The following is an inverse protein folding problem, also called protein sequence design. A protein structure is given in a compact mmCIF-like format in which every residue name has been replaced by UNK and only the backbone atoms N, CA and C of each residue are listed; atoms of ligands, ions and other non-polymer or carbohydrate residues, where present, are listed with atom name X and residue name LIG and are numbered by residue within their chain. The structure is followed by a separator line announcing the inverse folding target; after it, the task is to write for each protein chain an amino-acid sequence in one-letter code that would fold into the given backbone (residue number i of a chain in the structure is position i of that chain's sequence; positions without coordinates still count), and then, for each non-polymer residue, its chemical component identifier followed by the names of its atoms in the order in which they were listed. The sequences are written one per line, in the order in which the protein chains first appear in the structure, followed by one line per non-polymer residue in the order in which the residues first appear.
data_IF_725841357697
#
_entry.id   IF_725841357697
#
_cell.length_a   1.000
_cell.length_b   1.000
_cell.length_c   1.000
_cell.angle_alpha   90.00
_cell.angle_beta   90.00
_cell.angle_gamma   90.00
#
_symmetry.space_group_name_H-M   'P 1'
#
loop_
_entity.id
_entity.type
_entity.pdbx_description
1 polymer ?
#
# COMPACT_ATOMS: atom_id res chain seq x y z
N UNK A 1 -68.57 38.08 -20.39
CA UNK A 1 -69.92 37.33 -19.14
C UNK A 1 -69.36 35.86 -20.28
N UNK A 2 -68.69 35.10 -18.69
CA UNK A 2 -68.63 33.58 -19.16
C UNK A 2 -67.55 33.15 -18.29
N UNK A 3 -67.67 33.14 -17.03
CA UNK A 3 -66.86 32.19 -16.02
C UNK A 3 -66.48 30.86 -16.23
N UNK A 4 -65.29 30.24 -16.42
CA UNK A 4 -65.40 28.68 -16.46
C UNK A 4 -64.51 28.47 -15.42
N UNK A 5 -65.10 27.22 -14.30
CA UNK A 5 -64.42 27.17 -12.86
C UNK A 5 -63.56 26.13 -13.48
N UNK A 6 -62.35 25.95 -13.03
CA UNK A 6 -60.98 25.64 -12.48
C UNK A 6 -61.23 24.37 -11.97
N UNK A 7 -60.82 23.16 -12.57
CA UNK A 7 -60.81 21.48 -12.02
C UNK A 7 -59.39 20.83 -12.10
N UNK A 8 -58.80 21.07 -10.85
CA UNK A 8 -57.77 20.51 -10.67
C UNK A 8 -58.10 19.08 -10.29
N UNK A 9 -57.37 17.81 -10.68
CA UNK A 9 -57.30 16.36 -9.85
C UNK A 9 -55.88 16.61 -9.40
N UNK A 10 -56.45 16.71 -7.89
CA UNK A 10 -55.60 16.41 -7.00
C UNK A 10 -55.07 14.69 -7.16
N UNK A 11 -53.18 14.50 -7.71
CA UNK A 11 -52.81 13.34 -7.79
C UNK A 11 -51.85 13.03 -6.18
N UNK A 12 -52.63 12.46 -5.70
CA UNK A 12 -51.82 11.68 -4.83
C UNK A 12 -50.78 10.50 -4.98
N UNK A 13 -49.56 11.08 -5.23
CA UNK A 13 -48.34 10.37 -5.62
C UNK A 13 -48.06 9.68 -4.10
N UNK A 14 -48.47 8.95 -4.37
CA UNK A 14 -47.57 7.53 -2.69
C UNK A 14 -46.09 7.23 -3.19
N UNK A 15 -45.84 7.63 -2.43
CA UNK A 15 -44.08 7.62 -2.48
C UNK A 15 -44.08 6.33 -1.79
N UNK A 16 -43.77 5.43 -2.44
CA UNK A 16 -43.12 4.10 -2.13
C UNK A 16 -41.49 3.79 -1.82
N UNK A 17 -41.31 4.00 -0.47
CA UNK A 17 -40.08 3.85 0.26
C UNK A 17 -39.59 3.05 -0.31
N UNK A 18 -38.47 2.60 -1.16
CA UNK A 18 -37.39 1.44 -1.10
C UNK A 18 -36.46 1.76 0.06
N UNK A 19 -37.29 0.86 1.13
CA UNK A 19 -35.90 0.47 1.90
C UNK A 19 -35.14 0.27 1.39
N UNK A 20 -33.82 0.78 1.32
CA UNK A 20 -32.13 -0.27 1.13
C UNK A 20 -32.00 -0.86 2.22
N UNK A 21 -32.37 -2.15 1.65
CA UNK A 21 -32.03 -3.10 2.94
C UNK A 21 -30.50 -2.99 3.20
N UNK A 22 -29.87 -2.48 4.18
CA UNK A 22 -28.88 -2.22 4.44
C UNK A 22 -28.72 -4.05 5.02
N UNK A 23 -27.74 -4.33 4.16
CA UNK A 23 -27.07 -5.67 4.59
C UNK A 23 -26.51 -5.37 5.70
N UNK A 24 -26.15 -6.08 7.07
CA UNK A 24 -25.57 -5.99 8.23
C UNK A 24 -24.05 -6.77 8.32
N UNK A 25 -23.36 -5.73 7.35
CA UNK A 25 -21.86 -5.93 7.00
C UNK A 25 -21.43 -6.27 8.49
N UNK A 26 -20.98 -7.11 8.88
CA UNK A 26 -20.42 -7.35 10.32
C UNK A 26 -18.63 -7.05 10.06
N UNK A 27 -18.47 -5.71 9.97
CA UNK A 27 -17.29 -5.06 9.65
C UNK A 27 -16.97 -4.63 11.40
N UNK A 28 -15.94 -5.78 11.79
CA UNK A 28 -15.60 -5.19 12.96
C UNK A 28 -14.31 -3.69 12.71
N UNK A 29 -14.76 -2.41 13.36
CA UNK A 29 -14.20 -1.17 12.60
C UNK A 29 -13.53 -0.68 14.18
N UNK A 30 -12.21 -0.70 14.10
CA UNK A 30 -11.26 0.03 15.22
C UNK A 30 -10.38 1.01 14.68
N UNK A 31 -9.87 1.77 16.05
CA UNK A 31 -8.97 3.00 15.73
C UNK A 31 -7.76 2.87 16.59
N UNK A 32 -6.88 3.27 16.52
CA UNK A 32 -5.82 3.23 17.39
C UNK A 32 -4.66 4.73 16.80
N UNK A 33 -4.05 5.17 17.84
CA UNK A 33 -2.28 5.34 17.31
C UNK A 33 -1.42 5.18 17.66
N UNK A 34 -0.55 4.15 17.07
CA UNK A 34 0.40 3.53 17.14
C UNK A 34 2.10 3.73 16.75
N UNK A 35 2.50 4.06 17.86
CA UNK A 35 4.20 4.77 17.28
C UNK A 35 3.93 5.92 16.52
N UNK A 36 2.80 6.76 16.58
CA UNK A 36 2.93 7.93 16.01
C UNK A 36 1.85 7.61 14.36
N UNK A 37 1.74 6.65 14.32
CA UNK A 37 0.62 6.04 12.98
C UNK A 37 -0.76 6.15 13.47
N UNK A 38 -1.36 6.75 12.38
CA UNK A 38 -3.14 6.96 12.49
C UNK A 38 -3.90 5.59 11.99
N UNK A 39 -4.17 4.29 12.59
CA UNK A 39 -4.54 3.46 12.40
C UNK A 39 -6.23 3.41 12.35
N UNK A 40 -6.46 2.81 11.16
CA UNK A 40 -8.30 2.63 11.33
C UNK A 40 -8.62 1.22 10.76
N UNK A 41 -9.25 0.15 11.44
CA UNK A 41 -9.63 -1.47 10.63
C UNK A 41 -10.57 -1.60 10.38
N UNK A 42 -11.23 -1.69 8.98
CA UNK A 42 -12.41 -2.63 8.74
C UNK A 42 -11.95 -3.70 8.27
N UNK A 43 -12.08 -4.80 9.35
CA UNK A 43 -12.00 -6.14 8.95
C UNK A 43 -13.11 -7.22 8.93
N UNK A 44 -12.95 -8.18 7.97
CA UNK A 44 -13.89 -9.15 6.81
C UNK A 44 -13.59 -9.94 8.17
N UNK A 45 -14.98 -10.74 8.51
CA UNK A 45 -15.79 -12.25 9.19
C UNK A 45 -15.15 -12.88 8.61
N UNK A 46 -14.52 -12.87 7.18
CA UNK A 46 -14.41 -13.92 6.25
C UNK A 46 -13.12 -14.53 7.38
N UNK A 47 -13.08 -16.14 7.70
CA UNK A 47 -11.93 -16.79 7.88
C UNK A 47 -10.86 -16.99 6.66
N UNK A 48 -9.73 -16.30 7.33
CA UNK A 48 -8.57 -16.39 6.13
C UNK A 48 -8.52 -15.06 5.59
N UNK A 49 -9.52 -13.90 5.19
CA UNK A 49 -9.79 -13.16 4.84
C UNK A 49 -8.18 -12.36 4.43
N UNK A 50 -8.09 -11.98 3.00
CA UNK A 50 -6.96 -11.30 2.92
C UNK A 50 -6.94 -9.75 3.96
N UNK A 51 -5.87 -9.31 3.57
CA UNK A 51 -5.86 -7.77 4.77
C UNK A 51 -4.83 -6.93 3.72
N UNK A 52 -5.60 -5.92 3.04
CA UNK A 52 -5.05 -4.92 2.54
C UNK A 52 -4.48 -3.70 3.54
N UNK A 53 -3.18 -3.12 3.30
CA UNK A 53 -2.46 -2.30 4.22
C UNK A 53 -2.51 -0.89 3.70
N UNK A 54 -3.33 0.02 3.96
CA UNK A 54 -3.16 1.08 2.46
C UNK A 54 -2.82 2.42 3.47
N UNK A 55 -1.62 2.92 3.00
CA UNK A 55 -0.82 3.85 3.23
C UNK A 55 -1.31 5.00 2.48
N UNK A 56 -1.60 6.31 3.40
CA UNK A 56 -1.69 7.40 2.96
C UNK A 56 -1.52 8.82 4.28
N UNK A 57 -2.39 9.96 3.87
CA UNK A 57 -2.05 11.28 5.07
C UNK A 57 -3.07 10.92 6.20
N UNK A 58 -3.74 10.20 5.43
CA UNK A 58 -5.19 9.95 6.82
C UNK A 58 -5.68 9.02 6.66
N UNK A 59 -5.57 8.58 7.79
CA UNK A 59 -6.49 7.48 8.16
C UNK A 59 -8.16 6.93 8.40
N UNK A 60 -8.29 8.23 8.53
CA UNK A 60 -9.91 8.15 8.31
C UNK A 60 -11.27 8.72 7.27
N UNK A 61 -9.89 8.48 6.08
CA UNK A 61 -10.88 8.69 4.85
C UNK A 61 -9.86 7.40 3.97
N UNK A 62 -11.04 6.24 3.40
CA UNK A 62 -10.14 5.45 2.61
C UNK A 62 -11.02 5.79 1.39
N UNK A 63 -10.15 6.26 0.46
CA UNK A 63 -10.22 6.44 -1.49
C UNK A 63 -10.39 5.52 -1.96
N UNK A 64 -10.95 4.01 -1.29
CA UNK A 64 -10.87 2.95 -2.19
C UNK A 64 -12.71 2.34 -1.55
N UNK A 65 -12.86 1.50 -2.10
CA UNK A 65 -13.95 0.63 -1.51
C UNK A 65 -13.42 -1.05 -1.92
N UNK A 66 -13.70 -1.67 -0.62
CA UNK A 66 -13.14 -2.89 -0.30
C UNK A 66 -14.30 -3.90 -0.76
N UNK A 67 -13.76 -5.15 -1.60
CA UNK A 67 -14.71 -6.04 -2.21
C UNK A 67 -15.11 -6.69 -0.96
N UNK A 68 -15.86 -7.52 -0.86
CA UNK A 68 -16.66 -8.42 0.20
C UNK A 68 -15.38 -9.64 -0.02
N UNK A 69 -15.74 -9.83 1.56
CA UNK A 69 -14.30 -10.78 2.01
C UNK A 69 -13.40 -10.28 1.89
N UNK A 70 -12.60 -9.22 2.15
CA UNK A 70 -11.58 -8.42 1.92
C UNK A 70 -11.56 -7.37 3.53
N UNK A 71 -10.49 -7.52 4.52
CA UNK A 71 -10.30 -6.66 5.48
C UNK A 71 -9.40 -5.50 4.88
N UNK A 72 -9.40 -4.19 5.51
CA UNK A 72 -8.89 -2.79 5.65
C UNK A 72 -8.19 -2.13 6.71
N UNK A 73 -6.98 -1.65 6.51
CA UNK A 73 -6.16 -1.19 7.64
C UNK A 73 -6.06 -0.06 6.86
N UNK A 74 -6.40 0.89 7.33
CA UNK A 74 -6.06 2.50 6.40
C UNK A 74 -4.84 2.67 7.42
N UNK A 75 -3.86 3.47 7.28
CA UNK A 75 -2.46 4.03 7.99
C UNK A 75 -2.32 5.17 7.83
N UNK A 76 -2.64 6.36 8.67
CA UNK A 76 -2.04 7.65 8.11
C UNK A 76 -0.82 7.77 8.74
N UNK A 77 0.31 8.83 7.90
CA UNK A 77 1.14 9.08 8.54
C UNK A 77 1.65 10.59 8.05
N UNK A 78 2.39 11.31 9.35
CA UNK A 78 2.49 12.56 9.34
C UNK A 78 3.60 13.56 8.25
N UNK A 79 4.72 12.59 8.67
CA UNK A 79 5.67 13.02 8.28
C UNK A 79 6.45 12.07 6.97
N UNK A 80 5.23 12.34 5.93
CA UNK A 80 5.72 11.93 4.60
C UNK A 80 6.93 11.54 4.18
N UNK A 81 7.85 12.31 4.05
CA UNK A 81 9.25 12.40 3.09
C UNK A 81 9.95 11.51 4.38
N UNK A 82 10.25 11.65 5.45
CA UNK A 82 10.36 10.96 6.87
C UNK A 82 10.59 9.33 6.52
N UNK A 83 8.96 9.32 6.66
CA UNK A 83 8.60 8.26 7.35
C UNK A 83 8.70 6.75 5.73
N UNK A 84 8.95 7.32 4.61
CA UNK A 84 8.67 6.38 3.55
C UNK A 84 9.83 6.28 3.06
N UNK A 85 11.07 7.63 3.32
CA UNK A 85 11.62 7.18 2.16
C UNK A 85 12.84 5.97 2.60
N UNK A 86 13.52 5.31 1.74
CA UNK A 86 14.13 4.56 2.31
C UNK A 86 15.98 5.06 2.59
N UNK A 87 16.13 5.82 2.48
CA UNK A 87 17.54 6.38 3.00
C UNK A 87 17.23 8.03 2.45
N UNK A 88 18.14 8.59 2.83
CA UNK A 88 18.38 9.85 2.98
C UNK A 88 18.86 10.27 1.37
N UNK A 89 17.87 11.84 1.08
CA UNK A 89 17.85 11.96 -0.92
C UNK A 89 17.79 13.33 -0.56
N UNK A 90 17.93 14.07 -1.30
CA UNK A 90 18.11 15.78 -1.58
C UNK A 90 16.82 15.88 -2.14
N UNK A 91 15.75 17.31 -1.85
CA UNK A 91 14.74 16.69 -2.39
C UNK A 91 14.65 17.45 -3.95
N UNK A 92 13.62 16.97 -4.33
CA UNK A 92 13.53 17.06 -5.81
C UNK A 92 11.91 18.18 -6.31
N UNK A 93 11.79 18.92 -5.22
CA UNK A 93 10.80 20.24 -5.54
C UNK A 93 11.31 21.23 -4.10
N UNK A 94 11.48 22.48 -5.51
CA UNK A 94 11.98 23.74 -4.42
C UNK A 94 11.51 24.06 -3.19
N UNK A 95 10.30 23.43 -2.50
CA UNK A 95 9.80 24.04 -1.50
C UNK A 95 9.96 22.77 -0.46
N UNK A 96 10.12 21.72 -0.83
CA UNK A 96 9.97 20.41 -0.04
C UNK A 96 10.82 20.46 1.01
N UNK A 97 11.28 19.71 1.93
CA UNK A 97 12.04 18.76 2.36
C UNK A 97 13.35 18.35 1.98
N UNK A 98 14.21 18.01 2.17
CA UNK A 98 14.87 16.41 2.44
C UNK A 98 14.04 15.45 2.22
N UNK A 99 14.43 13.78 1.51
CA UNK A 99 14.07 13.34 1.99
C UNK A 99 14.63 12.58 3.46
N UNK A 100 14.23 11.79 4.37
CA UNK A 100 14.86 11.42 5.23
C UNK A 100 15.18 9.48 4.88
N UNK A 101 15.31 8.85 5.99
CA UNK A 101 15.68 7.52 6.19
C UNK A 101 14.51 6.81 7.07
N UNK A 102 13.70 6.86 7.13
CA UNK A 102 12.29 6.62 8.28
C UNK A 102 11.67 5.02 7.84
N UNK A 103 11.87 4.68 6.23
CA UNK A 103 11.01 3.68 5.89
C UNK A 103 11.35 2.42 6.75
N UNK A 104 12.36 1.80 7.29
CA UNK A 104 13.26 1.17 8.19
C UNK A 104 12.05 1.26 9.33
N UNK A 105 12.20 2.06 9.85
CA UNK A 105 11.57 2.35 11.34
C UNK A 105 9.60 2.07 11.28
N UNK A 106 9.19 3.14 10.13
CA UNK A 106 8.09 2.49 9.86
C UNK A 106 7.56 1.15 9.03
N UNK A 107 8.39 0.69 8.15
CA UNK A 107 8.40 -1.22 7.89
C UNK A 107 8.38 -1.90 9.34
N UNK A 108 9.21 -1.79 10.29
CA UNK A 108 8.99 -2.50 11.77
C UNK A 108 8.15 -1.79 12.50
N UNK A 109 7.37 -0.72 12.78
CA UNK A 109 6.60 -0.33 13.59
C UNK A 109 5.08 -1.30 12.55
N UNK A 110 5.33 -1.04 11.54
CA UNK A 110 3.59 -2.03 11.04
C UNK A 110 3.79 -3.80 11.33
N UNK A 111 5.66 -4.00 11.02
CA UNK A 111 5.05 -5.25 11.43
C UNK A 111 5.24 -5.69 12.69
N UNK A 112 5.89 -5.26 13.74
CA UNK A 112 6.07 -5.64 15.20
C UNK A 112 5.08 -5.07 16.20
N UNK A 113 3.86 -4.21 15.62
CA UNK A 113 3.10 -3.41 16.58
C UNK A 113 1.41 -3.39 15.34
N UNK A 114 1.39 -2.80 14.62
CA UNK A 114 0.61 -2.54 13.65
C UNK A 114 -0.12 -3.73 13.35
N UNK A 115 0.30 -5.00 12.72
CA UNK A 115 -0.17 -5.87 11.96
C UNK A 115 -0.63 -7.10 13.21
N UNK A 116 0.05 -7.37 14.51
CA UNK A 116 -0.15 -7.68 15.77
C UNK A 116 -1.28 -7.03 16.45
N UNK A 117 -1.19 -6.03 16.12
CA UNK A 117 -3.06 -5.02 17.12
C UNK A 117 -4.21 -5.29 15.73
N UNK A 118 -4.00 -5.05 14.30
CA UNK A 118 -4.87 -4.90 13.77
C UNK A 118 -5.72 -6.71 13.65
N UNK A 119 -4.93 -6.95 13.39
CA UNK A 119 -4.96 -8.87 13.64
C UNK A 119 -5.62 -9.48 14.57
N UNK A 120 -5.18 -8.64 15.69
CA UNK A 120 -5.47 -9.71 16.69
C UNK A 120 -6.83 -9.92 16.90
N UNK A 121 -7.69 -9.94 16.07
CA UNK A 121 -9.51 -10.30 16.14
C UNK A 121 -9.36 -11.33 15.46
N UNK A 122 -8.78 -11.72 14.58
CA UNK A 122 -8.67 -12.35 13.39
C UNK A 122 -9.16 -14.22 14.07
N UNK A 123 -9.39 -14.75 13.82
CA UNK A 123 -9.87 -16.31 13.73
C UNK A 123 -8.94 -17.25 13.23
N UNK A 124 -7.93 -17.00 12.08
CA UNK A 124 -7.70 -17.01 11.41
C UNK A 124 -6.55 -16.04 10.58
N UNK A 125 -4.90 -16.62 10.32
CA UNK A 125 -4.19 -15.91 9.88
C UNK A 125 -4.70 -15.34 8.48
N UNK A 126 -4.51 -14.44 7.96
CA UNK A 126 -4.97 -13.80 6.53
C UNK A 126 -3.84 -14.64 4.89
N UNK A 127 -4.85 -14.91 4.36
CA UNK A 127 -4.57 -15.67 3.03
C UNK A 127 -3.09 -14.92 2.62
N UNK A 128 -3.23 -13.80 2.51
CA UNK A 128 -2.12 -12.85 2.21
C UNK A 128 -2.37 -11.51 2.89
N UNK A 129 -1.24 -10.68 2.83
CA UNK A 129 -1.18 -9.43 2.82
C UNK A 129 -0.60 -8.31 2.00
N UNK A 130 -1.42 -7.47 1.30
CA UNK A 130 -1.17 -6.33 0.60
C UNK A 130 -0.67 -5.37 0.96
N UNK A 131 0.42 -4.23 0.52
CA UNK A 131 1.04 -3.23 1.06
C UNK A 131 0.69 -2.30 -0.28
N UNK A 132 -0.81 -1.04 -0.02
CA UNK A 132 -0.59 -0.27 -1.36
C UNK A 132 -0.40 1.23 -0.57
N UNK A 133 0.28 2.03 -1.40
CA UNK A 133 0.41 3.46 -1.47
C UNK A 133 0.85 4.31 -2.63
N UNK A 134 0.67 5.76 -2.72
CA UNK A 134 0.68 6.45 -3.61
C UNK A 134 1.99 7.48 -3.18
N UNK A 135 2.57 7.67 -4.45
CA UNK A 135 3.11 8.15 -4.48
C UNK A 135 4.43 8.01 -3.98
N UNK A 136 4.98 8.91 -2.70
CA UNK A 136 6.07 8.13 -2.39
C UNK A 136 5.97 6.67 -0.93
N UNK A 137 4.84 6.47 -0.77
CA UNK A 137 4.25 5.50 0.02
C UNK A 137 4.07 4.42 -1.13
N UNK A 138 3.72 4.70 -2.47
CA UNK A 138 3.76 3.87 -3.32
C UNK A 138 5.66 3.16 -3.87
N UNK A 139 6.50 4.29 -3.08
CA UNK A 139 7.85 4.09 -3.53
C UNK A 139 7.77 2.78 -1.88
N UNK A 140 7.09 3.24 -1.09
CA UNK A 140 7.63 2.64 0.22
C UNK A 140 6.98 0.94 0.04
N UNK A 141 5.69 1.22 -0.56
CA UNK A 141 5.11 -0.33 -0.46
C UNK A 141 5.91 -1.45 -1.70
N UNK A 142 6.16 -0.49 -2.59
CA UNK A 142 7.78 -2.03 -3.33
C UNK A 142 8.39 -1.96 -2.92
N UNK A 143 9.35 -1.17 -2.30
CA UNK A 143 10.05 -1.45 -1.63
C UNK A 143 10.32 -2.55 -0.41
N UNK A 144 9.46 -2.25 0.54
CA UNK A 144 9.19 -2.76 1.61
C UNK A 144 8.68 -4.19 0.81
N UNK A 145 7.75 -4.37 -0.04
CA UNK A 145 7.59 -6.12 -0.22
C UNK A 145 9.04 -6.54 -1.00
N UNK A 146 9.71 -5.70 -1.39
CA UNK A 146 11.47 -6.77 -2.06
C UNK A 146 11.94 -6.78 -0.75
N UNK A 147 11.94 -5.93 0.07
CA UNK A 147 13.26 -6.07 1.22
C UNK A 147 13.05 -7.34 2.18
N UNK A 148 14.10 -7.86 3.02
CA UNK A 148 14.02 -9.08 3.87
C UNK A 148 13.18 -8.74 4.90
N UNK A 149 12.08 -9.20 5.27
CA UNK A 149 11.63 -9.20 6.26
C UNK A 149 11.79 -9.81 7.02
N UNK A 150 12.58 -9.88 7.99
CA UNK A 150 13.04 -10.67 9.04
C UNK A 150 12.13 -10.02 10.63
N UNK A 151 11.14 -10.97 10.98
CA UNK A 151 10.34 -10.85 12.14
C UNK A 151 11.45 -10.35 13.44
N UNK A 152 12.36 -9.24 13.89
CA UNK A 152 13.42 -9.78 14.76
C UNK A 152 12.28 -9.43 15.94
N UNK A 153 12.30 -11.07 16.63
CA UNK A 153 12.27 -11.16 18.20
C UNK A 153 12.94 -10.27 18.79
N UNK A 154 12.73 -9.63 19.59
CA UNK A 154 13.59 -8.54 20.08
C UNK A 154 14.44 -9.31 21.17
N UNK A 155 15.80 -9.59 20.83
CA UNK A 155 16.74 -10.15 21.90
C UNK A 155 16.80 -8.98 22.74
N UNK A 156 17.10 -8.76 24.16
CA UNK A 156 17.67 -7.59 24.93
C UNK A 156 19.02 -7.33 24.69
N UNK A 157 19.81 -8.31 23.86
CA UNK A 157 21.29 -8.64 24.21
C UNK A 157 22.44 -7.92 22.89
N UNK A 158 21.50 -7.73 22.18
CA UNK A 158 22.18 -6.82 20.58
C UNK A 158 23.11 -5.75 21.08
N UNK A 159 23.15 -5.10 22.12
CA UNK A 159 24.35 -4.19 22.33
C UNK A 159 25.80 -4.67 22.06
N UNK A 160 26.23 -4.39 21.26
CA UNK A 160 27.67 -4.66 20.81
C UNK A 160 28.32 -6.08 19.90
N UNK A 161 28.44 -5.91 18.66
CA UNK A 161 29.66 -6.37 18.69
C UNK A 161 29.94 -6.54 17.11
N UNK A 162 31.01 -5.87 16.81
CA UNK A 162 31.33 -6.03 14.95
C UNK A 162 31.26 -7.11 14.16
N UNK A 163 31.08 -7.27 12.90
CA UNK A 163 31.19 -8.51 12.58
C UNK A 163 32.32 -8.78 11.62
N UNK A 164 32.82 -10.06 12.41
CA UNK A 164 34.29 -10.75 11.78
C UNK A 164 33.55 -12.00 11.18
N UNK A 165 34.73 -12.20 10.05
CA UNK A 165 34.29 -13.28 9.09
C UNK A 165 34.31 -14.56 10.26
N UNK A 166 33.07 -15.91 10.05
CA UNK A 166 33.25 -17.06 10.03
C UNK A 166 32.03 -17.92 9.74
N UNK A 167 32.79 -18.53 8.98
CA UNK A 167 32.08 -19.65 8.53
C UNK A 167 31.48 -20.63 9.28
N UNK A 168 30.67 -21.10 8.84
CA UNK A 168 30.08 -22.37 9.20
C UNK A 168 28.60 -23.02 8.28
N UNK A 169 29.40 -24.48 8.28
CA UNK A 169 28.38 -24.90 7.44
C UNK A 169 27.39 -25.99 8.23
N UNK A 170 26.21 -25.55 7.96
CA UNK A 170 24.91 -26.62 8.86
C UNK A 170 23.78 -25.79 8.44
N UNK A 171 23.41 -26.81 7.42
CA UNK A 171 22.06 -27.12 6.37
C UNK A 171 20.64 -26.96 7.67
N UNK A 172 20.32 -25.78 8.40
CA UNK A 172 19.10 -26.03 8.61
C UNK A 172 18.00 -25.71 7.08
N UNK A 173 17.20 -27.01 7.14
CA UNK A 173 15.85 -26.48 6.47
C UNK A 173 14.76 -25.68 7.23
N UNK A 174 15.18 -24.51 6.82
CA UNK A 174 14.47 -23.48 7.32
C UNK A 174 13.45 -22.79 6.31
N UNK A 175 12.59 -23.58 6.22
CA UNK A 175 11.08 -22.78 5.24
C UNK A 175 11.61 -21.24 4.94
N UNK A 176 11.63 -20.87 3.95
CA UNK A 176 12.09 -19.46 3.41
C UNK A 176 10.98 -18.48 3.87
N UNK A 177 11.99 -17.47 5.19
CA UNK A 177 10.98 -16.46 5.14
C UNK A 177 9.97 -16.22 4.63
N UNK A 178 8.21 -16.36 4.54
CA UNK A 178 7.60 -15.57 4.09
C UNK A 178 7.50 -13.90 4.21
N UNK A 179 7.96 -13.51 3.18
CA UNK A 179 7.72 -11.92 3.16
C UNK A 179 6.66 -11.54 4.05
N UNK A 180 6.43 -10.36 5.09
CA UNK A 180 5.00 -10.26 5.65
C UNK A 180 3.63 -9.55 4.59
N UNK A 181 4.54 -8.98 3.54
CA UNK A 181 3.31 -8.28 2.27
C UNK A 181 4.06 -9.06 0.98
N UNK A 182 2.99 -10.03 0.87
CA UNK A 182 3.25 -10.74 -0.71
C UNK A 182 2.48 -10.01 -1.45
N UNK A 183 1.73 -9.17 -1.42
CA UNK A 183 1.28 -8.26 -2.83
C UNK A 183 1.55 -6.22 -2.14
N UNK A 184 2.49 -6.20 -3.82
CA UNK A 184 2.48 -4.61 -3.43
C UNK A 184 1.64 -4.06 -4.50
N UNK A 185 1.18 -2.68 -3.93
CA UNK A 185 0.77 -1.65 -4.84
C UNK A 185 1.30 -0.45 -5.22
N UNK A 186 2.35 0.35 -6.11
CA UNK A 186 2.74 1.06 -5.75
C UNK A 186 2.01 1.90 -6.93
N UNK A 187 0.70 2.86 -6.39
CA UNK A 187 0.24 3.93 -7.16
C UNK A 187 0.85 5.40 -7.93
N UNK A 188 1.30 5.72 -8.63
CA UNK A 188 1.57 6.61 -9.20
C UNK A 188 3.03 6.73 -8.28
N UNK A 189 4.02 5.62 -8.29
CA UNK A 189 4.81 5.69 -7.60
C UNK A 189 6.36 6.20 -8.10
N UNK A 190 6.92 6.96 -6.63
CA UNK A 190 7.94 7.62 -7.10
C UNK A 190 9.31 6.74 -7.29
N UNK A 191 9.35 5.97 -8.66
CA UNK A 191 9.76 5.17 -9.13
C UNK A 191 11.65 6.02 -9.57
N UNK A 192 11.63 7.49 -9.69
CA UNK A 192 12.72 8.36 -9.42
C UNK A 192 13.53 8.22 -8.62
N UNK A 193 13.06 7.87 -7.50
CA UNK A 193 14.16 7.78 -5.83
C UNK A 193 15.37 7.17 -6.39
N UNK A 194 16.15 7.91 -6.02
CA UNK A 194 17.74 7.89 -6.38
C UNK A 194 18.55 6.28 -5.96
N UNK A 195 18.54 5.27 -6.05
CA UNK A 195 19.08 4.27 -5.93
C UNK A 195 18.45 3.22 -5.93
N UNK A 196 16.85 3.15 -5.96
CA UNK A 196 15.87 2.20 -6.08
C UNK A 196 16.16 1.41 -7.11
N UNK A 197 16.37 1.58 -8.07
CA UNK A 197 16.44 0.37 -9.27
C UNK A 197 17.74 -0.63 -9.31
N UNK A 198 18.78 -0.13 -8.60
CA UNK A 198 19.76 -0.61 -7.80
C UNK A 198 19.85 -1.36 -6.54
N UNK A 199 18.92 -0.83 -5.65
CA UNK A 199 18.19 -1.73 -4.19
C UNK A 199 17.47 -3.00 -4.91
N UNK A 200 15.96 -2.86 -5.78
CA UNK A 200 15.72 -3.93 -6.22
C UNK A 200 16.17 -5.02 -7.09
N UNK A 201 17.35 -4.52 -7.83
CA UNK A 201 18.42 -5.47 -8.36
C UNK A 201 19.27 -6.85 -7.07
N UNK A 202 19.77 -5.73 -6.59
CA UNK A 202 20.19 -6.45 -5.26
C UNK A 202 19.40 -7.23 -4.30
N UNK A 203 18.06 -7.25 -4.30
CA UNK A 203 17.43 -7.93 -3.28
C UNK A 203 16.74 -8.91 -4.00
N UNK A 204 16.48 -8.83 -5.55
CA UNK A 204 15.84 -9.63 -6.18
C UNK A 204 17.05 -10.83 -6.77
N UNK A 205 18.51 -10.39 -6.75
CA UNK A 205 19.72 -11.07 -6.92
C UNK A 205 19.86 -12.24 -5.68
N UNK A 206 19.25 -11.69 -4.39
CA UNK A 206 19.51 -12.14 -3.11
C UNK A 206 18.89 -13.30 -2.70
N UNK A 207 17.80 -13.66 -3.41
CA UNK A 207 17.09 -15.00 -3.96
C UNK A 207 15.79 -15.36 -3.10
N UNK A 208 15.49 -14.33 -1.98
CA UNK A 208 14.41 -15.06 -1.18
C UNK A 208 13.90 -13.63 -0.75
N UNK A 209 12.72 -12.71 -1.96
CA UNK A 209 11.87 -11.71 -1.84
C UNK A 209 10.57 -12.56 -1.45
N UNK A 210 9.58 -12.34 -0.24
CA UNK A 210 8.33 -12.48 -0.32
C UNK A 210 6.98 -12.16 -1.06
N UNK A 211 7.53 -11.49 -1.89
CA UNK A 211 6.93 -10.74 -2.76
C UNK A 211 6.31 -11.78 -3.98
N UNK A 212 4.65 -11.75 -4.24
CA UNK A 212 4.04 -12.48 -5.16
C UNK A 212 3.73 -12.10 -6.83
N UNK A 213 3.23 -10.72 -5.75
CA UNK A 213 2.55 -10.02 -6.88
C UNK A 213 2.87 -8.69 -6.88
N UNK A 214 2.90 -7.55 -7.94
CA UNK A 214 3.13 -6.27 -7.58
C UNK A 214 3.12 -5.11 -8.66
N UNK A 215 1.69 -4.23 -8.19
CA UNK A 215 0.84 -3.56 -9.29
C UNK A 215 1.80 -2.36 -9.01
N UNK A 216 2.15 -1.75 -9.93
CA UNK A 216 3.48 -0.52 -10.88
C UNK A 216 1.71 0.20 -11.26
N UNK A 217 1.66 1.70 -11.11
CA UNK A 217 1.05 2.48 -12.37
C UNK A 217 1.88 4.17 -12.20
N UNK A 218 1.48 4.54 -13.09
CA UNK A 218 1.96 6.32 -13.32
C UNK A 218 0.20 6.73 -14.12
N UNK A 219 0.46 7.92 -14.04
CA UNK A 219 -0.37 8.80 -15.35
C UNK A 219 0.51 9.17 -16.18
N UNK A 220 0.21 9.21 -17.33
CA UNK A 220 0.59 9.05 -18.56
C UNK A 220 1.27 10.44 -18.87
N UNK A 221 1.60 11.38 -18.46
CA UNK A 221 2.16 12.72 -18.58
C UNK A 221 3.11 12.95 -16.85
N UNK A 222 2.87 12.04 -16.39
CA UNK A 222 3.91 12.22 -14.90
C UNK A 222 5.94 12.42 -15.47
N UNK A 223 5.67 11.78 -16.50
CA UNK A 223 7.29 11.85 -16.86
C UNK A 223 7.18 13.30 -18.01
N UNK A 224 5.84 14.02 -18.24
CA UNK A 224 6.66 15.41 -19.06
C UNK A 224 6.85 16.07 -18.16
N UNK A 225 7.80 16.20 -17.72
CA UNK A 225 8.44 17.45 -16.98
C UNK A 225 10.03 17.92 -16.78
N UNK A 226 11.03 19.10 -16.66
CA UNK A 226 11.46 19.45 -17.14
C UNK A 226 12.78 18.95 -16.00
N UNK A 227 12.09 18.26 -15.15
CA UNK A 227 12.81 17.85 -13.81
C UNK A 227 13.59 16.73 -13.79
N UNK A 228 15.05 16.84 -14.05
CA UNK A 228 16.14 15.47 -14.69
C UNK A 228 15.61 14.36 -13.76
N UNK A 229 15.82 14.50 -12.30
CA UNK A 229 15.15 13.12 -11.38
C UNK A 229 13.88 12.65 -11.99
N UNK A 230 12.91 13.35 -12.28
CA UNK A 230 11.51 12.82 -12.40
C UNK A 230 11.11 12.43 -13.57
N UNK A 231 12.16 13.02 -14.96
CA UNK A 231 11.85 12.92 -16.69
C UNK A 231 11.79 11.12 -16.94
N UNK A 232 12.79 10.64 -16.24
CA UNK A 232 12.77 8.81 -16.56
C UNK A 232 11.99 8.31 -15.39
N UNK A 233 10.86 8.78 -15.04
CA UNK A 233 9.92 8.04 -13.83
C UNK A 233 9.41 6.96 -14.72
N UNK A 234 8.87 6.77 -15.97
CA UNK A 234 8.23 5.84 -16.99
C UNK A 234 9.30 5.11 -17.34
N UNK A 235 10.17 5.11 -17.59
CA UNK A 235 11.40 4.03 -17.94
C UNK A 235 11.69 3.19 -16.59
N UNK A 236 11.78 3.70 -15.53
CA UNK A 236 12.31 3.15 -14.23
C UNK A 236 10.58 2.52 -14.02
N UNK A 237 9.99 2.68 -14.17
CA UNK A 237 8.62 1.81 -13.88
C UNK A 237 8.62 0.43 -14.83
N UNK A 238 8.77 0.93 -16.04
CA UNK A 238 8.33 -0.24 -16.78
C UNK A 238 9.76 -1.36 -16.56
N UNK A 239 11.21 -0.39 -16.38
CA UNK A 239 12.21 -1.26 -15.75
C UNK A 239 11.93 -2.01 -14.70
N UNK A 240 11.16 -1.85 -13.47
CA UNK A 240 11.04 -2.39 -12.45
C UNK A 240 10.11 -3.73 -12.62
N UNK A 241 9.18 -3.52 -13.38
CA UNK A 241 8.04 -4.25 -13.55
C UNK A 241 8.60 -5.64 -14.30
N UNK A 242 9.66 -5.83 -15.43
CA UNK A 242 10.34 -6.22 -16.55
C UNK A 242 11.41 -6.85 -15.38
N UNK A 243 12.16 -6.57 -14.12
CA UNK A 243 13.03 -7.13 -13.74
C UNK A 243 12.09 -7.74 -12.02
N UNK A 244 10.93 -7.43 -11.81
CA UNK A 244 10.17 -8.26 -11.67
C UNK A 244 9.77 -9.73 -11.94
N UNK A 245 9.11 -9.41 -13.31
CA UNK A 245 8.26 -10.38 -13.54
C UNK A 245 9.83 -11.61 -13.92
N UNK A 246 11.12 -11.05 -14.37
CA UNK A 246 12.09 -11.70 -14.49
C UNK A 246 12.70 -12.75 -13.31
N UNK A 247 12.35 -11.89 -11.87
CA UNK A 247 12.73 -12.56 -10.63
C UNK A 247 11.34 -13.75 -10.69
N UNK A 248 10.35 -14.27 -11.14
CA UNK A 248 8.92 -14.50 -10.72
C UNK A 248 8.28 -14.14 -10.68
N UNK A 249 8.32 -12.57 -10.10
CA UNK A 249 6.76 -11.80 -9.91
C UNK A 249 5.77 -11.64 -10.43
N UNK A 250 4.70 -11.79 -10.20
CA UNK A 250 3.36 -11.78 -10.89
C UNK A 250 3.48 -9.71 -10.81
N UNK A 251 3.62 -9.31 -12.19
CA UNK A 251 3.58 -7.95 -11.70
C UNK A 251 2.45 -7.39 -12.98
N UNK A 252 1.76 -5.83 -12.68
CA UNK A 252 1.73 -5.33 -14.04
C UNK A 252 1.99 -3.77 -13.65
N UNK A 253 2.24 -3.51 -14.95
CA UNK A 253 2.08 -1.95 -15.21
C UNK A 253 1.73 -1.05 -15.91
N UNK A 254 0.96 -0.23 -15.37
CA UNK A 254 -0.41 0.07 -16.25
C UNK A 254 -0.30 1.85 -15.98
N UNK A 255 -0.81 2.45 -17.09
CA UNK A 255 -0.24 3.44 -17.66
C UNK A 255 -1.70 4.10 -17.57
N UNK A 256 -2.09 5.36 -16.25
CA UNK A 256 -3.19 5.79 -16.35
C UNK A 256 -3.38 7.25 -17.57
N UNK A 257 -4.77 7.75 -17.67
CA UNK A 257 -4.35 9.34 -17.99
C UNK A 257 -4.10 10.00 -17.30
N UNK A 258 -3.49 10.85 -17.36
CA UNK A 258 -3.17 12.36 -16.71
C UNK A 258 -2.09 12.53 -16.26
N UNK A 259 -1.67 13.87 -15.13
CA UNK A 259 -0.83 13.67 -14.35
C UNK A 259 -0.44 13.05 -12.85
N UNK A 260 -0.10 13.35 -12.25
CA UNK A 260 0.39 12.93 -11.14
C UNK A 260 -0.43 13.14 -10.12
N UNK A 261 -1.42 14.00 -10.04
CA UNK A 261 -2.33 14.34 -9.25
C UNK A 261 -3.73 14.21 -9.41
N UNK A 262 -4.33 13.41 -10.86
CA UNK A 262 -6.06 13.25 -11.32
C UNK A 262 -6.39 12.21 -11.56
N UNK A 263 -7.17 11.77 -11.02
CA UNK A 263 -7.87 10.87 -10.61
C UNK A 263 -7.16 9.88 -9.20
N UNK A 264 -6.55 9.99 -8.59
CA UNK A 264 -5.99 9.55 -7.62
C UNK A 264 -6.68 8.23 -7.02
N UNK A 265 -7.64 8.43 -6.58
CA UNK A 265 -8.84 7.46 -5.96
C UNK A 265 -9.18 6.16 -7.09
N UNK A 266 -9.50 6.79 -8.38
CA UNK A 266 -9.48 5.67 -9.04
C UNK A 266 -8.60 4.52 -9.71
N UNK A 267 -7.21 5.19 -9.28
CA UNK A 267 -6.08 4.24 -9.64
C UNK A 267 -5.94 3.81 -8.49
N UNK A 268 -5.93 4.07 -7.24
CA UNK A 268 -6.00 3.40 -6.06
C UNK A 268 -6.84 2.31 -6.36
N UNK A 269 -7.86 2.66 -6.51
CA UNK A 269 -8.83 1.73 -6.51
C UNK A 269 -8.41 0.51 -7.59
N UNK A 270 -7.60 0.82 -8.98
CA UNK A 270 -7.43 0.15 -9.85
C UNK A 270 -6.77 -1.20 -9.14
N UNK A 271 -5.60 -0.56 -8.53
CA UNK A 271 -4.93 -1.62 -7.79
C UNK A 271 -5.24 -2.38 -6.63
N UNK A 272 -5.71 -1.78 -5.94
CA UNK A 272 -7.10 -2.66 -5.05
C UNK A 272 -7.46 -3.79 -5.76
N UNK A 273 -8.58 -3.29 -6.81
CA UNK A 273 -9.11 -4.48 -7.52
C UNK A 273 -8.45 -5.58 -8.61
N UNK A 274 -6.86 -5.16 -8.52
CA UNK A 274 -6.29 -5.96 -9.49
C UNK A 274 -5.70 -6.98 -8.21
N UNK A 275 -4.85 -6.71 -7.07
CA UNK A 275 -4.06 -7.11 -5.87
C UNK A 275 -5.43 -8.18 -5.11
N UNK A 276 -7.02 -7.63 -5.04
CA UNK A 276 -7.28 -8.93 -4.33
C UNK A 276 -8.53 -10.04 -5.23
N UNK A 277 -7.61 -10.17 -6.43
CA UNK A 277 -7.66 -11.37 -7.50
C UNK A 277 -7.12 -12.36 -7.23
#
# INVERSE_FOLDING_TARGET
MGTVPDTHPDATATRTDAAAASHPDNTMARKATISGLSVHTQMSSVAGAPVVYLLGDVADHSPVQVPEGVSLVNIGVDLWEENFSPWCAPRVFAKGPNFGDGAQKTLDTLINQVIPWAESELSEPPAYRALVGYSLAGLFSLWAGVSPQVARGCRPDDVSSQPGPSSQSGTPHVDAPIGTFQRSGAVSGSFWFPGLLDYVDQQLSGGAVGLTHAYLSLGDREARTPNPQIMHVRENAELLASRLESAGITSMFELNRGNHFQNVEGRMQKALDWLVK
#
